data_IF_552823433520
#
_entry.id   IF_552823433520
#
_cell.length_a   1.000
_cell.length_b   1.000
_cell.length_c   1.000
_cell.angle_alpha   90.00
_cell.angle_beta   90.00
_cell.angle_gamma   90.00
#
_symmetry.space_group_name_H-M   'P 1'
#
loop_
_entity.id
_entity.type
_entity.pdbx_description
1 polymer ?
#
# COMPACT_ATOMS: atom_id res chain seq x y z
N UNK A 1 0.04 8.62 -2.92
CA UNK A 1 1.69 9.89 -2.71
C UNK A 1 1.71 10.12 -1.14
N UNK A 2 2.98 10.44 -1.08
CA UNK A 2 2.98 11.34 0.27
C UNK A 2 4.06 12.40 -0.10
N UNK A 3 4.11 13.29 1.07
CA UNK A 3 5.10 13.95 1.22
C UNK A 3 6.20 14.10 2.46
N UNK A 4 7.26 14.80 2.62
CA UNK A 4 8.28 14.06 3.52
C UNK A 4 7.72 15.24 5.22
N UNK A 5 6.76 15.76 5.11
CA UNK A 5 6.02 16.39 6.00
C UNK A 5 4.98 16.12 6.20
N UNK A 6 4.26 14.44 5.62
CA UNK A 6 3.55 13.68 6.17
C UNK A 6 2.45 14.15 5.54
N UNK A 7 1.77 15.53 4.56
CA UNK A 7 0.81 15.03 3.84
C UNK A 7 0.66 14.13 2.48
N UNK A 8 -0.62 13.25 2.71
CA UNK A 8 -0.63 12.52 1.66
C UNK A 8 -2.20 12.87 1.00
N UNK A 9 -1.95 12.05 -0.44
CA UNK A 9 -2.82 12.39 -1.38
C UNK A 9 -3.78 10.60 -1.63
N UNK A 10 -4.77 10.75 -1.54
CA UNK A 10 -5.47 9.55 -1.43
C UNK A 10 -6.38 9.65 -2.77
N UNK A 11 -5.99 8.68 -4.21
CA UNK A 11 -6.40 9.49 -5.21
C UNK A 11 -7.41 8.28 -5.79
N UNK A 12 -7.85 7.74 -4.86
CA UNK A 12 -8.68 6.27 -5.08
C UNK A 12 -10.12 6.87 -5.05
N UNK A 13 -11.13 5.95 -5.79
CA UNK A 13 -12.49 6.42 -5.71
C UNK A 13 -13.08 6.52 -4.36
N UNK A 14 -12.43 5.83 -3.47
CA UNK A 14 -12.85 5.99 -2.39
C UNK A 14 -11.55 6.05 -1.18
N UNK A 15 -11.67 7.11 -0.42
CA UNK A 15 -10.47 6.90 0.66
C UNK A 15 -10.77 6.43 2.00
N UNK A 16 -11.58 5.15 1.92
CA UNK A 16 -12.12 4.41 2.88
C UNK A 16 -11.92 5.21 4.23
N UNK A 17 -11.61 4.42 5.90
CA UNK A 17 -11.65 5.41 7.15
C UNK A 17 -10.12 5.85 7.04
N UNK A 18 -9.01 5.83 6.21
CA UNK A 18 -7.87 5.96 6.45
C UNK A 18 -7.89 7.56 7.76
N UNK A 19 -8.92 8.22 7.26
CA UNK A 19 -8.04 9.76 7.89
C UNK A 19 -9.01 9.60 9.49
N UNK A 20 -10.18 8.70 9.95
CA UNK A 20 -10.57 8.11 11.20
C UNK A 20 -9.67 7.28 11.48
N UNK A 21 -8.59 6.20 11.22
CA UNK A 21 -7.66 5.97 11.76
C UNK A 21 -6.75 7.09 12.40
N UNK A 22 -5.92 7.67 11.34
CA UNK A 22 -5.11 8.81 11.52
C UNK A 22 -5.38 9.40 12.46
N UNK A 23 -6.64 10.02 13.15
CA UNK A 23 -7.08 10.67 14.09
C UNK A 23 -7.15 10.59 15.42
N UNK A 24 -7.37 8.99 14.98
CA UNK A 24 -7.52 7.86 16.41
C UNK A 24 -6.08 7.73 16.82
N UNK A 25 -5.16 7.11 15.97
CA UNK A 25 -3.72 6.82 16.62
C UNK A 25 -2.98 7.73 17.43
N UNK A 26 -2.47 7.12 18.54
CA UNK A 26 -1.38 8.12 19.05
C UNK A 26 -0.04 8.17 18.11
N UNK A 27 0.36 7.42 17.37
CA UNK A 27 1.09 7.86 16.08
C UNK A 27 0.96 6.66 15.12
N UNK A 28 0.78 7.65 13.92
CA UNK A 28 0.14 7.26 12.09
C UNK A 28 1.47 7.36 11.31
N UNK A 29 1.70 6.11 11.00
CA UNK A 29 2.37 5.81 10.07
C UNK A 29 2.15 5.59 8.66
N UNK A 30 2.37 6.38 7.34
CA UNK A 30 1.86 6.20 6.58
C UNK A 30 2.76 5.79 5.14
N UNK A 31 2.56 4.82 4.48
CA UNK A 31 3.40 3.82 3.33
C UNK A 31 2.78 4.87 1.89
N UNK A 32 3.29 5.19 0.97
CA UNK A 32 3.41 5.59 0.06
C UNK A 32 3.90 5.10 -1.01
N UNK A 33 3.12 4.78 -2.59
CA UNK A 33 3.93 4.36 -3.74
C UNK A 33 5.07 5.38 -4.32
N UNK A 34 5.02 6.88 -3.45
CA UNK A 34 5.59 7.82 -4.17
C UNK A 34 6.02 9.05 -3.46
N UNK A 35 7.04 9.30 -2.93
CA UNK A 35 7.83 10.43 -2.04
C UNK A 35 7.87 11.38 -2.68
N UNK A 36 6.96 12.63 -2.28
CA UNK A 36 8.23 14.10 -2.79
C UNK A 36 8.48 14.67 -1.74
N UNK A 37 9.36 16.08 -1.76
CA UNK A 37 9.80 16.68 -0.87
C UNK A 37 8.88 17.49 0.17
N UNK A 38 7.74 18.06 -1.16
CA UNK A 38 6.80 18.65 -0.50
C UNK A 38 5.60 18.78 -1.95
N UNK A 39 4.15 18.59 -1.02
CA UNK A 39 3.43 18.27 -2.36
C UNK A 39 3.41 20.16 -2.37
N UNK A 40 2.87 20.36 -3.75
CA UNK A 40 2.19 21.93 -4.14
C UNK A 40 0.99 21.48 -4.92
N UNK A 41 -0.16 21.73 -4.12
CA UNK A 41 -1.52 21.02 -4.58
C UNK A 41 -2.24 22.48 -4.61
N UNK A 42 -2.79 22.06 -5.75
CA UNK A 42 -3.99 23.20 -6.34
C UNK A 42 -5.34 22.79 -6.07
N UNK A 43 -6.44 23.67 -5.63
CA UNK A 43 -7.33 23.39 -4.60
C UNK A 43 -8.66 21.95 -5.45
N UNK A 44 -7.88 21.92 -6.65
CA UNK A 44 -8.42 20.48 -6.86
C UNK A 44 -7.98 19.34 -6.37
N UNK A 45 -6.49 19.52 -6.41
CA UNK A 45 -5.48 18.28 -5.92
C UNK A 45 -5.73 18.57 -3.80
N UNK A 46 -5.83 19.26 -3.48
CA UNK A 46 -6.71 18.97 -2.10
C UNK A 46 -7.49 18.77 -1.67
N UNK A 47 -7.95 18.50 -2.65
CA UNK A 47 -9.70 17.48 -1.79
C UNK A 47 -8.92 16.30 -1.35
N UNK A 48 -8.02 15.78 -1.95
CA UNK A 48 -7.59 14.47 -1.96
C UNK A 48 -6.24 14.09 -0.44
N UNK A 49 -6.34 15.40 0.07
CA UNK A 49 -5.29 15.32 1.35
C UNK A 49 -6.66 14.83 2.17
N UNK A 50 -6.67 14.01 3.05
CA UNK A 50 -8.00 13.68 3.65
C UNK A 50 -7.70 13.52 4.89
N UNK A 51 -6.68 13.77 5.52
CA UNK A 51 -6.35 14.26 6.48
C UNK A 51 -5.18 14.84 6.98
N UNK A 52 -4.69 16.07 8.36
CA UNK A 52 -3.79 16.80 8.31
C UNK A 52 -2.65 15.98 8.65
N UNK A 53 -1.22 16.77 8.21
CA UNK A 53 -0.12 16.49 8.28
C UNK A 53 0.14 16.08 9.96
N UNK A 54 -0.01 16.93 10.86
CA UNK A 54 0.07 17.07 11.99
C UNK A 54 -0.47 15.10 13.14
N UNK A 55 -0.90 14.92 12.45
CA UNK A 55 -1.32 13.83 12.64
C UNK A 55 -0.69 12.29 12.21
N UNK A 56 0.49 12.60 11.37
CA UNK A 56 1.58 12.11 10.51
C UNK A 56 2.90 12.07 11.24
N UNK A 57 3.13 10.61 12.25
CA UNK A 57 4.37 10.38 12.75
C UNK A 57 5.97 10.14 11.94
N UNK A 58 5.16 9.05 10.75
CA UNK A 58 6.02 8.87 9.87
C UNK A 58 5.74 8.69 8.42
N UNK A 59 6.47 8.83 7.28
CA UNK A 59 6.45 8.66 5.91
C UNK A 59 6.81 7.58 5.61
N UNK A 60 7.10 6.40 5.03
CA UNK A 60 7.39 5.17 4.57
C UNK A 60 7.23 5.02 2.85
N UNK A 61 8.85 4.88 2.06
CA UNK A 61 8.32 4.97 0.67
C UNK A 61 8.25 3.41 0.94
N UNK A 62 7.53 2.84 0.06
CA UNK A 62 6.89 1.45 -0.05
C UNK A 62 6.32 1.42 -1.37
N UNK A 63 6.45 1.39 -2.38
CA UNK A 63 6.17 1.01 -3.70
C UNK A 63 5.49 -0.33 -3.80
N UNK A 64 4.71 -0.65 -4.22
CA UNK A 64 3.55 -1.48 -4.62
C UNK A 64 3.59 -2.40 -2.86
N UNK A 65 3.43 -1.53 -2.05
CA UNK A 65 3.16 -2.16 -0.53
C UNK A 65 1.91 -2.26 0.19
N UNK A 66 0.38 -2.12 -0.96
CA UNK A 66 -0.33 -2.74 -1.03
C UNK A 66 -0.65 -4.03 -0.82
N UNK A 67 0.13 -4.42 -2.16
CA UNK A 67 0.12 -5.49 -2.80
C UNK A 67 0.13 -6.68 -1.56
N UNK A 68 -0.70 -7.44 -2.08
CA UNK A 68 -2.09 -8.27 -2.76
C UNK A 68 -3.24 -7.76 -3.28
N UNK A 69 -3.52 -6.57 -2.24
CA UNK A 69 -4.64 -6.05 -2.26
C UNK A 69 -4.28 -4.79 -3.86
N UNK A 70 -5.67 -3.89 -3.78
CA UNK A 70 -5.14 -2.79 -4.80
C UNK A 70 -4.81 -1.63 -4.34
N UNK A 71 -4.10 -0.92 -5.04
CA UNK A 71 -3.74 0.77 -4.88
C UNK A 71 -4.31 1.24 -5.97
N UNK A 72 -5.48 2.11 -6.38
CA UNK A 72 -6.46 2.11 -7.36
C UNK A 72 -5.50 4.00 -7.22
N UNK A 73 -5.01 4.55 -8.32
CA UNK A 73 -5.03 4.26 -9.37
C UNK A 73 -3.69 3.55 -10.05
N UNK A 74 -2.52 3.04 -9.05
CA UNK A 74 -1.53 2.37 -9.61
C UNK A 74 -1.75 1.06 -10.06
N UNK A 75 -2.41 0.16 -8.94
CA UNK A 75 -2.10 -1.46 -9.68
C UNK A 75 -3.47 -1.91 -8.73
N UNK A 76 -4.04 -3.05 -9.58
CA UNK A 76 -5.26 -3.63 -9.16
C UNK A 76 -4.48 -4.92 -8.25
N UNK A 77 -5.71 -6.16 -7.52
CA UNK A 77 -5.33 -6.90 -6.60
C UNK A 77 -4.54 -8.47 -7.09
N UNK A 78 -3.26 -8.38 -6.83
CA UNK A 78 -2.99 -10.28 -7.17
C UNK A 78 -3.77 -11.42 -6.63
N UNK A 79 -4.74 -11.70 -7.62
CA UNK A 79 -5.87 -12.36 -7.18
C UNK A 79 -4.99 -14.51 -7.04
N UNK A 80 -3.69 -14.36 -7.75
CA UNK A 80 -2.81 -15.45 -7.66
C UNK A 80 -2.09 -15.39 -6.16
N UNK A 81 -1.85 -14.07 -6.36
CA UNK A 81 -1.32 -13.88 -4.59
C UNK A 81 -2.13 -14.68 -3.34
N UNK A 82 -3.78 -13.58 -3.35
CA UNK A 82 -4.18 -13.92 -2.38
C UNK A 82 -4.86 -15.20 -2.60
N UNK A 83 -4.91 -15.85 -3.88
CA UNK A 83 -5.22 -17.78 -3.44
C UNK A 83 -4.13 -18.60 -3.03
N UNK A 84 -3.13 -18.24 -3.21
CA UNK A 84 -2.26 -18.66 -2.60
C UNK A 84 -1.89 -18.79 -0.96
N UNK A 85 -1.89 -17.33 -0.95
CA UNK A 85 -2.17 -16.78 0.92
C UNK A 85 -2.92 -17.52 1.53
N UNK A 86 -4.32 -18.04 0.90
CA UNK A 86 -5.27 -18.63 1.46
C UNK A 86 -5.13 -20.18 1.43
N UNK A 87 -4.54 -20.58 0.43
CA UNK A 87 -4.02 -21.84 0.15
C UNK A 87 -3.52 -22.53 1.33
N UNK A 88 -2.34 -21.61 1.95
CA UNK A 88 -1.48 -21.76 2.76
C UNK A 88 -1.88 -22.36 3.89
N UNK A 89 -3.06 -21.73 4.41
CA UNK A 89 -3.66 -22.08 5.76
C UNK A 89 -4.16 -23.32 6.31
N UNK A 90 -4.39 -24.31 4.46
CA UNK A 90 -5.15 -25.14 4.55
C UNK A 90 -3.80 -26.39 4.31
N UNK A 91 -2.63 -26.14 4.42
CA UNK A 91 -1.99 -27.29 3.93
C UNK A 91 -0.57 -27.02 5.52
N UNK A 92 -0.27 -28.91 5.77
CA UNK A 92 0.77 -29.29 6.83
C UNK A 92 1.96 -28.13 6.46
N UNK A 93 2.23 -27.37 7.84
CA UNK A 93 3.02 -26.03 7.37
C UNK A 93 2.90 -24.93 6.65
N UNK A 94 1.92 -24.87 5.91
CA UNK A 94 1.99 -23.82 5.01
C UNK A 94 2.23 -22.91 5.33
N UNK A 95 2.05 -22.17 6.43
CA UNK A 95 1.95 -21.03 7.56
C UNK A 95 3.83 -20.70 7.44
N UNK A 96 4.22 -21.62 7.89
CA UNK A 96 5.78 -21.94 7.95
C UNK A 96 6.23 -21.96 6.58
N UNK A 97 5.52 -22.02 5.97
CA UNK A 97 6.65 -22.19 4.34
C UNK A 97 6.22 -20.92 3.49
N UNK A 98 4.79 -20.08 4.18
CA UNK A 98 4.78 -18.70 3.15
C UNK A 98 5.41 -17.87 3.96
N UNK A 99 5.64 -17.95 5.01
CA UNK A 99 6.41 -16.80 6.02
C UNK A 99 8.07 -17.45 5.80
N UNK A 100 8.58 -17.99 5.30
CA UNK A 100 9.72 -18.50 4.98
C UNK A 100 10.18 -18.11 3.13
N UNK A 101 8.95 -17.88 2.76
CA UNK A 101 9.36 -17.47 1.27
C UNK A 101 8.60 -15.97 0.86
N UNK A 102 8.07 -15.34 1.73
CA UNK A 102 7.44 -13.98 1.40
C UNK A 102 7.58 -13.14 2.34
N UNK A 103 7.87 -13.69 3.91
CA UNK A 103 7.67 -12.58 4.48
C UNK A 103 9.21 -12.30 4.93
N UNK A 104 9.96 -13.12 5.98
CA UNK A 104 11.62 -13.99 6.08
C UNK A 104 12.11 -12.95 5.30
N UNK A 105 12.45 -12.67 3.92
CA UNK A 105 13.45 -12.49 2.93
C UNK A 105 12.90 -10.63 3.01
N UNK A 106 12.05 -10.07 3.21
CA UNK A 106 11.73 -9.09 3.27
C UNK A 106 11.29 -8.39 2.31
N UNK A 107 11.01 -7.12 1.93
CA UNK A 107 10.19 -6.11 0.97
C UNK A 107 10.70 -6.63 -0.36
N UNK A 108 12.07 -6.48 -0.63
CA UNK A 108 12.76 -6.42 -1.96
C UNK A 108 13.04 -7.84 -2.63
N UNK A 109 12.67 -9.12 -1.98
CA UNK A 109 12.82 -10.45 -1.74
C UNK A 109 11.63 -10.85 -2.45
N UNK A 110 10.12 -10.18 -1.93
CA UNK A 110 8.53 -10.56 -1.57
C UNK A 110 8.40 -9.78 -3.06
N UNK A 111 8.78 -8.79 -3.40
CA UNK A 111 8.30 -8.32 -4.70
C UNK A 111 8.98 -8.87 -6.14
N UNK A 112 10.42 -9.85 -5.64
CA UNK A 112 10.85 -10.19 -6.72
C UNK A 112 10.42 -11.42 -6.60
N UNK A 113 9.87 -12.09 -6.39
CA UNK A 113 9.53 -13.58 -5.75
C UNK A 113 7.18 -13.57 -6.49
N UNK A 114 7.21 -11.95 -6.49
CA UNK A 114 6.28 -11.90 -6.80
C UNK A 114 5.99 -11.00 -8.75
N UNK A 115 7.36 -11.64 -9.13
CA UNK A 115 7.55 -11.19 -10.44
C UNK A 115 8.37 -9.34 -11.01
N UNK A 116 8.50 -8.73 -9.44
CA UNK A 116 9.12 -7.65 -9.81
C UNK A 116 7.88 -6.32 -10.16
N UNK A 117 8.55 -5.33 -10.28
CA UNK A 117 7.76 -4.12 -10.47
C UNK A 117 7.29 -4.12 -11.59
N UNK A 118 7.70 -4.42 -13.00
CA UNK A 118 6.65 -4.56 -14.19
C UNK A 118 5.18 -5.45 -13.82
N UNK A 119 5.37 -6.69 -13.54
CA UNK A 119 3.94 -7.30 -13.30
C UNK A 119 3.49 -6.57 -12.28
N UNK A 120 3.90 -6.21 -11.07
CA UNK A 120 2.85 -5.86 -10.05
C UNK A 120 1.90 -4.43 -10.53
N UNK A 121 3.22 -3.29 -11.14
CA UNK A 121 2.50 -2.21 -11.58
C UNK A 121 1.20 -2.80 -13.04
N UNK A 122 1.53 -3.49 -13.09
CA UNK A 122 0.75 -3.82 -14.64
C UNK A 122 -0.62 -4.80 -13.90
N UNK A 123 -0.88 -5.29 -12.71
CA UNK A 123 -2.12 -5.77 -12.22
C UNK A 123 -3.07 -4.81 -12.37
N UNK A 124 -3.93 -5.89 -13.16
CA UNK A 124 -5.46 -4.67 -13.99
C UNK A 124 -6.25 -4.51 -12.65
N UNK A 125 -6.82 -2.97 -12.96
CA UNK A 125 -7.62 -2.56 -11.84
C UNK A 125 -9.24 -3.09 -11.64
N UNK A 126 -9.77 -3.51 -10.70
CA UNK A 126 -10.80 -3.77 -10.15
C UNK A 126 -11.97 -3.04 -10.67
N UNK A 127 -13.13 -3.44 -11.52
CA UNK A 127 -14.02 -2.88 -12.53
C UNK A 127 -15.33 -3.08 -11.83
N UNK A 128 -15.87 -2.41 -10.97
CA UNK A 128 -17.27 -2.36 -9.96
C UNK A 128 -18.34 -2.09 -10.77
#
# INVERSE_FOLDING_TARGET
>A
VADRLGNTLITGPDPYFDHLFARAAKQCFVSCERIEERLSLDAAQARFNTFERYLVSGVVHAPFGAHPTSCPSDYGWDMGHLKRYSASAGEADGWQGYVAEFVTPGESAYQASNGGADRLGALPLPVF
#
